data_IF_365218904992
#
_entry.id   IF_365218904992
#
_cell.length_a   1.000
_cell.length_b   1.000
_cell.length_c   1.000
_cell.angle_alpha   90.00
_cell.angle_beta   90.00
_cell.angle_gamma   90.00
#
_symmetry.space_group_name_H-M   'P 1'
#
loop_
_entity.id
_entity.type
_entity.pdbx_description
1 polymer ?
#
# COMPACT_ATOMS: atom_id res chain seq x y z
N UNK A 1 24.82 3.15 11.74
CA UNK A 1 23.65 4.08 11.70
C UNK A 1 23.25 4.59 10.71
N UNK A 2 24.10 4.59 9.81
CA UNK A 2 23.01 5.63 8.31
C UNK A 2 22.99 4.57 7.49
N UNK A 3 23.23 3.02 7.56
CA UNK A 3 22.44 1.97 7.08
C UNK A 3 21.64 1.57 7.35
N UNK A 4 21.31 1.63 8.65
CA UNK A 4 20.01 1.07 9.50
C UNK A 4 18.81 1.93 8.96
N UNK A 5 19.28 3.36 8.80
CA UNK A 5 18.49 4.14 8.32
C UNK A 5 18.01 4.14 7.17
N UNK A 6 18.72 3.59 5.98
CA UNK A 6 18.58 3.44 4.65
C UNK A 6 17.46 1.76 4.43
N UNK A 7 18.08 1.25 5.46
CA UNK A 7 17.22 -0.63 5.24
C UNK A 7 15.89 -0.25 5.57
N UNK A 8 16.09 0.62 6.83
CA UNK A 8 14.89 1.25 7.29
C UNK A 8 13.47 2.64 6.66
N UNK A 9 14.00 2.88 6.06
CA UNK A 9 13.65 4.10 4.91
C UNK A 9 13.19 3.07 3.73
N UNK A 10 13.82 2.27 3.26
CA UNK A 10 13.25 1.15 2.16
C UNK A 10 12.23 0.40 2.55
N UNK A 11 12.24 -0.05 3.84
CA UNK A 11 10.56 -1.40 4.10
C UNK A 11 9.95 0.01 4.16
N UNK A 12 10.09 0.88 4.96
CA UNK A 12 8.74 2.10 4.98
C UNK A 12 8.13 2.19 3.57
N UNK A 13 9.43 2.94 2.58
CA UNK A 13 8.80 3.20 1.14
C UNK A 13 8.27 2.36 0.50
N UNK A 14 8.89 0.87 0.42
CA UNK A 14 8.31 0.01 -0.45
C UNK A 14 6.97 -0.88 0.18
N UNK A 15 7.17 -0.65 1.26
CA UNK A 15 6.02 -1.77 1.72
C UNK A 15 4.75 -1.12 2.24
N UNK A 16 5.12 0.08 3.49
CA UNK A 16 4.02 0.73 3.23
C UNK A 16 3.67 2.07 2.58
N UNK A 17 4.56 2.55 2.03
CA UNK A 17 4.51 3.51 1.10
C UNK A 17 4.34 2.91 -0.13
N UNK A 18 4.62 1.72 -0.68
CA UNK A 18 3.89 1.07 -2.23
C UNK A 18 4.60 1.73 -3.21
N UNK A 19 5.85 2.44 -3.53
CA UNK A 19 5.84 3.81 -4.72
C UNK A 19 5.95 2.37 -5.19
N UNK A 20 6.31 1.73 -5.77
CA UNK A 20 6.20 1.10 -6.95
C UNK A 20 4.73 0.59 -7.44
N UNK A 21 3.89 0.58 -6.87
CA UNK A 21 2.52 1.01 -7.20
C UNK A 21 2.12 1.94 -7.85
N UNK A 22 2.72 3.37 -7.39
CA UNK A 22 2.92 4.39 -7.75
C UNK A 22 2.77 4.08 -9.47
N UNK A 23 4.32 4.18 -9.26
CA UNK A 23 5.13 4.05 -10.80
C UNK A 23 4.43 3.20 -11.98
N UNK A 24 3.62 2.12 -11.13
CA UNK A 24 3.03 1.43 -12.22
C UNK A 24 1.75 1.49 -13.04
N UNK A 25 0.77 1.79 -11.77
CA UNK A 25 -0.47 3.10 -12.22
C UNK A 25 -0.04 4.11 -13.14
N UNK A 26 1.08 4.79 -12.78
CA UNK A 26 1.32 5.99 -13.98
C UNK A 26 1.76 5.39 -15.37
N UNK A 27 2.59 4.56 -15.05
CA UNK A 27 2.79 3.38 -16.67
C UNK A 27 1.72 3.04 -17.04
N UNK A 28 0.97 2.48 -16.41
CA UNK A 28 -0.40 2.15 -17.20
C UNK A 28 -1.04 3.33 -17.82
N UNK A 29 -1.42 4.25 -16.96
CA UNK A 29 -2.09 6.04 -17.22
C UNK A 29 -1.36 6.28 -18.59
N UNK A 30 0.16 6.37 -18.47
CA UNK A 30 0.72 6.87 -19.92
C UNK A 30 0.84 5.93 -20.96
N UNK A 31 0.78 4.13 -20.81
CA UNK A 31 -0.02 3.85 -21.75
C UNK A 31 -1.32 3.83 -22.54
N UNK A 32 -2.58 4.04 -21.54
CA UNK A 32 -3.91 4.51 -21.69
C UNK A 32 -3.99 5.85 -22.54
N UNK A 33 -3.13 6.53 -22.78
CA UNK A 33 -3.04 8.12 -23.35
C UNK A 33 -3.45 8.92 -22.33
N UNK A 34 -3.49 8.65 -20.85
CA UNK A 34 -3.84 9.92 -20.02
C UNK A 34 -3.17 10.72 -19.88
N UNK A 35 -2.81 11.83 -19.97
CA UNK A 35 -1.90 12.64 -19.52
C UNK A 35 -2.27 13.28 -18.01
N UNK A 36 -0.61 12.14 -17.38
CA UNK A 36 -0.77 12.47 -15.67
C UNK A 36 0.19 13.69 -15.43
N UNK A 37 0.53 14.12 -16.46
CA UNK A 37 1.10 15.51 -15.57
C UNK A 37 -0.05 16.74 -15.53
N UNK A 38 -0.90 16.50 -16.42
CA UNK A 38 -2.29 17.23 -16.07
C UNK A 38 -2.81 17.33 -14.73
N UNK A 39 -3.20 18.36 -14.09
CA UNK A 39 -4.35 18.27 -13.03
C UNK A 39 -5.06 16.84 -12.86
N UNK A 40 -5.96 16.93 -13.78
CA UNK A 40 -6.88 15.59 -14.06
C UNK A 40 -6.55 14.48 -13.93
N UNK A 41 -5.20 14.27 -14.79
CA UNK A 41 -4.68 12.52 -14.98
C UNK A 41 -4.06 12.39 -13.91
N UNK A 42 -3.46 13.42 -12.80
CA UNK A 42 -2.92 13.17 -11.91
C UNK A 42 -3.96 13.07 -10.70
N UNK A 43 -4.76 13.66 -10.72
CA UNK A 43 -6.12 13.29 -9.69
C UNK A 43 -6.65 12.34 -9.76
N UNK A 44 -6.73 11.22 -11.17
CA UNK A 44 -6.96 9.96 -11.43
C UNK A 44 -6.02 8.86 -10.61
N UNK A 45 -5.01 9.27 -10.83
CA UNK A 45 -3.27 8.74 -10.56
C UNK A 45 -3.91 8.18 -9.11
N UNK A 46 -3.72 9.29 -8.51
CA UNK A 46 -4.18 9.17 -7.19
C UNK A 46 -4.67 8.79 -6.47
N UNK A 47 -6.00 8.89 -7.23
CA UNK A 47 -7.12 8.32 -5.99
C UNK A 47 -6.94 6.92 -6.66
N UNK A 48 -7.18 6.39 -7.82
CA UNK A 48 -6.78 4.94 -7.95
C UNK A 48 -6.08 4.41 -6.85
N UNK A 49 -4.20 4.95 -6.88
CA UNK A 49 -3.60 4.36 -6.33
C UNK A 49 -3.75 4.61 -4.30
N UNK A 50 -4.85 5.72 -4.37
CA UNK A 50 -5.26 5.44 -2.65
C UNK A 50 -6.05 4.12 -2.43
N UNK A 51 -7.32 3.98 -3.14
CA UNK A 51 -8.17 3.16 -3.35
C UNK A 51 -7.43 1.56 -3.30
N UNK A 52 -6.63 1.60 -4.28
CA UNK A 52 -5.89 0.04 -4.02
C UNK A 52 -5.51 -0.42 -3.16
N UNK A 53 -4.41 1.08 -2.20
CA UNK A 53 -3.50 1.07 -1.35
C UNK A 53 -4.10 0.74 -0.07
N UNK A 54 -4.88 1.55 -0.02
CA UNK A 54 -5.73 1.38 1.58
C UNK A 54 -6.65 0.42 1.77
N UNK A 55 -6.68 -0.77 0.40
CA UNK A 55 -7.53 -1.76 0.65
C UNK A 55 -7.03 -2.92 0.64
N UNK A 56 -5.84 -3.05 0.31
CA UNK A 56 -4.79 -3.47 0.14
C UNK A 56 -4.19 -3.74 2.07
N UNK A 57 -3.60 -2.54 2.10
CA UNK A 57 -3.77 -1.82 3.58
C UNK A 57 -4.54 -2.94 4.89
N UNK A 58 -5.87 -2.85 4.70
CA UNK A 58 -6.99 -2.87 5.22
C UNK A 58 -7.35 -4.53 5.42
N UNK A 59 -7.03 -5.04 4.26
CA UNK A 59 -7.03 -6.71 4.27
C UNK A 59 -5.63 -7.65 4.87
N UNK A 60 -4.62 -6.87 4.39
CA UNK A 60 -3.05 -7.39 5.09
C UNK A 60 -3.50 -7.19 6.82
N UNK A 61 -4.06 -5.53 7.04
CA UNK A 61 -4.27 -6.20 8.45
C UNK A 61 -5.09 -6.54 9.16
N UNK A 62 -6.42 -6.85 8.93
CA UNK A 62 -7.21 -7.73 8.78
C UNK A 62 -6.91 -9.47 8.89
N UNK A 63 -6.04 -9.66 8.11
CA UNK A 63 -5.32 -10.54 7.96
C UNK A 63 -4.74 -11.31 9.19
N UNK A 64 -3.71 -10.14 9.76
CA UNK A 64 -2.89 -9.92 10.60
C UNK A 64 -3.29 -10.39 11.99
N UNK A 65 -4.63 -8.99 12.29
CA UNK A 65 -5.43 -9.88 13.63
C UNK A 65 -5.88 -11.27 13.48
N UNK A 66 -6.22 -11.19 12.59
CA UNK A 66 -6.93 -12.67 12.35
C UNK A 66 -6.60 -13.40 12.55
N UNK A 67 -4.81 -13.40 12.22
CA UNK A 67 -4.06 -14.64 12.22
C UNK A 67 -3.54 -14.42 14.01
N UNK A 68 -3.64 -13.22 14.69
CA UNK A 68 -3.05 -13.30 16.00
C UNK A 68 -4.18 -13.87 16.83
N UNK A 69 -5.42 -13.78 16.32
CA UNK A 69 -6.45 -14.38 17.53
C UNK A 69 -6.62 -15.69 16.93
N UNK A 70 -6.15 -16.28 15.91
CA UNK A 70 -6.27 -17.85 16.15
C UNK A 70 -5.42 -18.28 16.81
N UNK A 71 -4.05 -17.66 17.35
CA UNK A 71 -3.16 -18.20 18.31
C UNK A 71 -3.37 -18.02 19.40
N UNK A 72 -4.39 -17.17 19.72
CA UNK A 72 -4.82 -16.58 21.30
C UNK A 72 -6.25 -17.06 20.93
N UNK A 73 -6.55 -18.44 20.80
CA UNK A 73 -8.32 -18.62 21.05
C UNK A 73 -8.51 -17.87 22.31
N UNK A 74 -9.89 -16.99 22.51
CA UNK A 74 -10.07 -16.66 23.55
C UNK A 74 -10.88 -17.60 24.33
N UNK A 75 -10.11 -17.79 25.50
CA UNK A 75 -9.87 -18.74 26.37
C UNK A 75 -11.77 -18.66 26.68
N UNK A 76 -12.58 -19.45 26.58
CA UNK A 76 -13.68 -19.93 27.20
C UNK A 76 -13.75 -20.18 27.77
N UNK A 77 -14.33 -19.22 29.05
CA UNK A 77 -14.75 -19.61 30.11
C UNK A 77 -16.53 -20.32 29.39
N UNK A 78 -16.66 -21.53 30.51
CA UNK A 78 -18.24 -21.44 29.90
C UNK A 78 -19.20 -20.70 30.90
#
# INVERSE_FOLDING_TARGET
MQELKRIWLFFLNQILGMEWMNKSIGKILAMLGIDIDGKVGGSVQFFIYDVIKITILLCALSLIISYIQSYFPPQRSK
#
